data_IF_963265640262
#
_entry.id   IF_963265640262
#
_cell.length_a   1.000
_cell.length_b   1.000
_cell.length_c   1.000
_cell.angle_alpha   90.00
_cell.angle_beta   90.00
_cell.angle_gamma   90.00
#
_symmetry.space_group_name_H-M   'P 1'
#
loop_
_entity.id
_entity.type
_entity.pdbx_description
1 polymer ?
#
# COMPACT_ATOMS: atom_id res chain seq x y z
N UNK A 1 36.25 -2.55 -39.92
CA UNK A 1 37.14 -1.65 -38.53
C UNK A 1 36.45 -1.84 -37.43
N UNK A 2 36.12 -1.93 -36.58
CA UNK A 2 35.59 -1.90 -35.23
C UNK A 2 35.48 -0.49 -34.61
N UNK A 3 34.44 0.50 -34.82
CA UNK A 3 34.92 1.37 -34.10
C UNK A 3 35.22 1.77 -32.90
N UNK A 4 36.34 2.24 -32.32
CA UNK A 4 36.76 2.55 -31.20
C UNK A 4 35.96 3.98 -30.41
N UNK A 5 34.97 3.68 -29.17
CA UNK A 5 34.67 4.77 -28.90
C UNK A 5 35.48 5.66 -28.20
N UNK A 6 34.72 6.95 -27.31
CA UNK A 6 36.19 7.62 -26.56
C UNK A 6 36.79 6.97 -25.56
N UNK A 7 36.13 6.66 -24.99
CA UNK A 7 35.98 5.92 -23.68
C UNK A 7 36.74 4.19 -23.35
N UNK A 8 37.16 4.49 -24.85
CA UNK A 8 37.39 2.53 -25.26
C UNK A 8 39.18 3.17 -25.31
N UNK A 9 39.82 2.04 -25.46
CA UNK A 9 41.34 1.63 -25.50
C UNK A 9 41.95 0.30 -26.14
N UNK A 10 42.49 0.18 -27.44
CA UNK A 10 42.51 -1.51 -27.89
C UNK A 10 43.87 -1.50 -26.99
N UNK A 11 43.60 -2.78 -25.89
CA UNK A 11 44.97 -3.14 -24.90
C UNK A 11 46.39 -3.91 -26.01
N UNK A 12 47.35 -3.27 -25.85
CA UNK A 12 47.75 -4.35 -26.45
C UNK A 12 48.61 -5.90 -26.15
N UNK A 13 48.17 -5.70 -24.89
CA UNK A 13 48.87 -7.12 -24.22
C UNK A 13 47.55 -8.09 -24.61
N UNK A 14 46.34 -8.13 -24.91
CA UNK A 14 45.08 -9.36 -25.29
C UNK A 14 44.89 -8.55 -26.64
N UNK A 15 44.69 -7.41 -27.12
CA UNK A 15 44.31 -6.81 -28.17
C UNK A 15 42.97 -6.67 -28.51
N UNK A 16 42.30 -6.66 -27.18
CA UNK A 16 41.04 -6.54 -26.81
C UNK A 16 40.47 -5.06 -26.87
N UNK A 17 39.49 -4.42 -26.92
CA UNK A 17 38.61 -3.12 -26.36
C UNK A 17 38.83 -3.02 -24.74
N UNK A 18 39.08 -1.98 -24.48
CA UNK A 18 39.05 -2.14 -22.71
C UNK A 18 38.47 -0.70 -22.59
N UNK A 19 37.95 -0.08 -21.32
CA UNK A 19 37.38 0.90 -20.95
C UNK A 19 38.33 1.89 -20.35
N UNK A 20 38.74 2.95 -20.49
CA UNK A 20 39.83 3.92 -20.17
C UNK A 20 39.45 4.58 -18.91
N UNK A 21 38.08 4.31 -18.32
CA UNK A 21 37.68 4.70 -16.77
C UNK A 21 37.97 3.81 -16.01
N UNK A 22 38.05 2.40 -15.96
CA UNK A 22 38.29 1.27 -14.93
C UNK A 22 39.49 0.35 -15.72
N UNK A 23 39.93 0.14 -16.79
CA UNK A 23 41.02 -0.79 -17.41
C UNK A 23 40.07 -2.06 -17.41
N UNK A 24 39.09 -2.41 -17.53
CA UNK A 24 38.01 -3.41 -17.25
C UNK A 24 37.33 -3.78 -18.82
N UNK A 25 37.74 -5.15 -19.19
CA UNK A 25 37.09 -5.14 -20.88
C UNK A 25 36.39 -4.68 -21.37
N UNK A 26 35.91 -4.32 -22.42
CA UNK A 26 34.63 -4.23 -23.10
C UNK A 26 34.69 -4.95 -24.56
N UNK A 27 35.23 -5.96 -24.55
CA UNK A 27 34.88 -6.98 -25.30
C UNK A 27 36.01 -8.04 -24.99
N UNK A 28 35.13 -9.39 -24.87
CA UNK A 28 35.39 -10.64 -24.51
C UNK A 28 35.47 -11.69 -25.83
N UNK A 29 36.34 -12.51 -25.51
CA UNK A 29 36.45 -13.53 -26.80
C UNK A 29 35.75 -14.95 -26.82
N UNK A 30 34.91 -15.20 -27.51
CA UNK A 30 34.18 -16.36 -27.16
C UNK A 30 34.80 -17.47 -28.19
N UNK A 31 34.57 -18.65 -27.98
CA UNK A 31 34.55 -19.64 -29.24
C UNK A 31 32.98 -19.78 -29.92
N UNK A 32 33.37 -20.09 -30.81
CA UNK A 32 32.05 -20.17 -32.08
C UNK A 32 31.90 -21.45 -31.93
N UNK A 33 30.82 -21.91 -31.59
CA UNK A 33 30.64 -23.50 -31.14
C UNK A 33 30.30 -24.05 -32.59
N UNK A 34 29.84 -23.76 -33.61
CA UNK A 34 29.44 -23.67 -35.06
C UNK A 34 29.99 -23.72 -36.23
N UNK A 35 30.74 -22.86 -36.07
CA UNK A 35 32.21 -22.68 -37.11
C UNK A 35 33.60 -23.02 -37.09
N UNK A 36 33.86 -23.28 -35.73
CA UNK A 36 35.43 -23.25 -35.48
C UNK A 36 35.99 -22.28 -35.62
N UNK A 37 36.18 -21.63 -34.25
CA UNK A 37 36.84 -20.53 -34.37
C UNK A 37 36.32 -19.87 -33.25
N UNK A 38 36.59 -18.20 -33.31
CA UNK A 38 36.32 -17.17 -31.70
C UNK A 38 35.61 -16.22 -32.64
N UNK A 39 34.82 -16.05 -31.64
CA UNK A 39 34.21 -14.47 -32.09
C UNK A 39 34.53 -13.27 -30.99
N UNK A 40 34.30 -11.59 -31.34
CA UNK A 40 35.00 -10.93 -30.32
C UNK A 40 33.85 -9.86 -29.67
N UNK A 41 32.66 -10.04 -29.10
CA UNK A 41 31.21 -9.66 -28.94
C UNK A 41 31.74 -8.68 -28.22
N UNK A 42 31.06 -7.43 -28.33
CA UNK A 42 31.16 -6.13 -26.63
C UNK A 42 30.32 -6.93 -25.93
N UNK A 43 30.87 -6.53 -24.45
CA UNK A 43 30.79 -6.72 -23.24
C UNK A 43 30.62 -5.31 -22.68
N UNK A 44 30.19 -5.32 -21.35
CA UNK A 44 30.12 -4.07 -20.45
C UNK A 44 30.78 -4.52 -19.52
N UNK A 45 31.86 -2.81 -19.01
CA UNK A 45 33.01 -3.10 -18.00
C UNK A 45 32.37 -2.96 -17.14
N UNK A 46 32.84 -3.42 -15.60
CA UNK A 46 32.49 -3.12 -14.62
C UNK A 46 31.56 -2.19 -13.97
N UNK A 47 32.53 -0.92 -14.53
CA UNK A 47 32.44 1.03 -14.43
C UNK A 47 30.90 0.97 -14.99
N UNK A 48 29.84 0.15 -15.66
CA UNK A 48 29.41 0.64 -16.99
C UNK A 48 28.26 -0.34 -16.30
N UNK A 49 28.31 -1.51 -15.77
CA UNK A 49 27.46 -2.48 -15.06
C UNK A 49 27.33 -1.75 -13.65
N UNK A 50 27.92 -0.73 -12.96
CA UNK A 50 27.76 -0.48 -11.74
C UNK A 50 26.88 1.21 -12.19
N UNK A 51 27.13 2.22 -13.15
CA UNK A 51 26.21 2.71 -13.80
C UNK A 51 25.11 2.77 -14.06
N UNK A 52 24.17 1.14 -14.70
CA UNK A 52 23.23 0.84 -15.43
C UNK A 52 22.70 0.57 -13.83
N UNK A 53 23.70 -0.12 -13.12
CA UNK A 53 22.49 -0.40 -11.43
C UNK A 53 22.23 0.65 -10.85
N UNK A 54 23.03 1.57 -10.91
CA UNK A 54 22.86 2.53 -10.27
C UNK A 54 21.34 3.49 -10.78
N UNK A 55 21.91 3.47 -12.37
CA UNK A 55 20.28 4.07 -13.10
C UNK A 55 18.91 3.56 -12.65
N UNK A 56 19.36 2.37 -12.78
CA UNK A 56 18.13 1.10 -12.71
C UNK A 56 17.90 1.06 -10.70
N UNK A 57 18.53 1.35 -10.34
CA UNK A 57 17.74 1.43 -8.52
C UNK A 57 17.08 2.83 -8.28
N UNK A 58 17.78 3.82 -9.12
CA UNK A 58 16.70 5.40 -8.74
C UNK A 58 15.87 5.25 -9.62
N UNK A 59 15.93 4.72 -10.56
CA UNK A 59 14.32 4.58 -11.39
C UNK A 59 13.01 4.05 -10.40
N UNK A 60 14.05 2.76 -10.04
CA UNK A 60 13.14 1.67 -8.84
C UNK A 60 12.34 2.46 -7.66
N UNK A 61 13.45 3.54 -6.95
CA UNK A 61 13.30 4.24 -5.93
C UNK A 61 11.69 5.67 -6.73
N UNK A 62 12.47 5.85 -7.77
CA UNK A 62 10.91 7.33 -7.98
C UNK A 62 9.82 6.53 -8.36
N UNK A 63 10.04 5.91 -9.10
CA UNK A 63 8.54 4.66 -9.42
C UNK A 63 7.99 4.69 -8.11
N UNK A 64 8.83 3.88 -7.19
CA UNK A 64 8.27 3.65 -5.74
C UNK A 64 7.65 4.93 -5.03
N UNK A 65 8.28 5.73 -5.27
CA UNK A 65 7.80 7.15 -4.12
C UNK A 65 6.71 7.52 -5.14
N UNK A 66 6.64 7.22 -6.10
CA UNK A 66 5.42 8.21 -7.21
C UNK A 66 4.25 6.99 -6.76
N UNK A 67 4.29 5.73 -6.84
CA UNK A 67 3.11 4.96 -6.23
C UNK A 67 2.86 5.31 -5.15
N UNK A 68 3.45 5.71 -3.91
CA UNK A 68 3.47 5.87 -2.73
C UNK A 68 2.53 6.74 -2.38
N UNK A 69 2.74 7.85 -3.36
CA UNK A 69 2.58 9.41 -3.30
C UNK A 69 0.74 9.12 -3.96
N UNK A 70 0.59 8.17 -5.11
CA UNK A 70 -0.34 8.03 -5.20
C UNK A 70 -1.34 7.55 -4.59
N UNK A 71 -0.95 6.37 -3.93
CA UNK A 71 -1.65 5.52 -3.09
C UNK A 71 -1.94 6.16 -1.51
N UNK A 72 -1.33 7.03 -1.64
CA UNK A 72 -1.63 8.36 -0.17
C UNK A 72 -2.64 9.21 -0.60
N UNK A 73 -2.74 9.40 -1.82
CA UNK A 73 -3.56 10.39 -2.21
C UNK A 73 -5.00 9.36 -2.62
N UNK A 74 -5.39 8.32 -3.30
CA UNK A 74 -6.25 7.37 -3.05
C UNK A 74 -6.95 7.14 -1.82
N UNK A 75 -5.99 6.46 -0.85
CA UNK A 75 -6.06 5.92 0.41
C UNK A 75 -6.54 6.93 1.31
N UNK A 76 -6.54 8.05 1.56
CA UNK A 76 -6.34 9.76 2.60
C UNK A 76 -7.60 10.63 2.02
N UNK A 77 -8.60 10.07 1.81
CA UNK A 77 -9.61 11.50 1.33
C UNK A 77 -9.63 12.77 2.08
N UNK A 78 -9.22 12.46 2.93
CA UNK A 78 -9.16 14.04 4.00
C UNK A 78 -7.34 14.93 3.97
N UNK A 79 -7.41 15.96 3.94
CA UNK A 79 -5.86 16.32 4.22
C UNK A 79 -5.59 15.87 5.30
N UNK A 80 -6.44 16.42 6.34
CA UNK A 80 -5.21 16.15 8.01
C UNK A 80 -5.35 15.24 8.19
N UNK A 81 -5.47 13.98 7.12
CA UNK A 81 -5.14 12.44 7.64
C UNK A 81 -3.07 12.43 6.70
N UNK A 82 -3.16 12.98 6.40
CA UNK A 82 -1.79 13.29 6.45
C UNK A 82 -0.84 13.60 7.36
N UNK A 83 -1.77 14.32 7.99
CA UNK A 83 -0.85 14.61 9.84
C UNK A 83 -1.08 13.57 10.56
N UNK A 84 -1.90 12.35 10.14
CA UNK A 84 -1.92 11.63 11.56
C UNK A 84 -0.90 10.46 11.29
N UNK A 85 0.54 11.04 11.70
CA UNK A 85 2.17 9.96 12.19
C UNK A 85 2.17 9.50 12.75
N UNK A 86 2.95 8.51 13.66
CA UNK A 86 3.72 7.64 14.98
C UNK A 86 4.50 9.01 15.26
N UNK A 87 4.89 10.31 14.53
CA UNK A 87 5.85 11.04 14.74
C UNK A 87 5.89 11.77 15.62
N UNK A 88 4.63 12.01 15.77
CA UNK A 88 3.00 12.74 16.91
C UNK A 88 2.73 11.83 18.20
N UNK A 89 3.37 11.08 18.29
CA UNK A 89 2.91 10.13 19.42
C UNK A 89 3.86 10.30 20.89
N UNK A 90 3.22 10.51 22.06
CA UNK A 90 3.74 11.05 22.85
C UNK A 90 4.00 9.55 23.82
N UNK A 91 3.40 8.85 23.24
CA UNK A 91 3.58 7.18 23.77
C UNK A 91 3.12 7.21 25.18
N UNK A 92 1.43 7.83 25.48
CA UNK A 92 0.67 7.73 26.80
C UNK A 92 -0.36 7.04 26.57
N UNK A 93 -0.66 6.87 24.94
CA UNK A 93 -1.83 6.54 24.90
C UNK A 93 -1.70 5.09 24.37
N UNK A 94 -2.35 4.01 25.49
CA UNK A 94 -2.42 2.53 24.88
C UNK A 94 -2.93 1.62 23.90
N UNK A 95 -3.90 2.63 22.98
CA UNK A 95 -3.97 2.39 21.76
C UNK A 95 -3.11 3.06 20.34
N UNK A 96 -2.21 3.42 20.86
CA UNK A 96 -0.94 3.85 20.18
C UNK A 96 -0.39 3.06 20.31
N UNK A 97 0.23 2.30 21.58
CA UNK A 97 0.95 1.16 21.94
C UNK A 97 0.85 -0.89 20.80
N UNK A 98 -0.38 -0.40 20.76
CA UNK A 98 -1.27 -1.28 19.70
C UNK A 98 -1.24 -1.48 18.12
N UNK A 99 -1.86 -0.12 17.96
CA UNK A 99 -1.27 0.66 16.82
C UNK A 99 0.41 0.17 16.11
N UNK A 100 1.33 0.89 16.55
CA UNK A 100 2.79 0.45 16.46
C UNK A 100 2.81 -1.14 16.43
N UNK A 101 2.48 -1.71 17.29
CA UNK A 101 2.35 -3.64 17.22
C UNK A 101 1.43 -4.08 16.16
N UNK A 102 1.02 -3.67 15.44
CA UNK A 102 0.19 -3.92 14.59
C UNK A 102 0.80 -3.59 12.96
N UNK A 103 1.25 -2.61 13.52
CA UNK A 103 1.95 -2.44 12.09
C UNK A 103 2.91 -2.77 12.04
N UNK A 104 4.50 -2.62 13.07
CA UNK A 104 5.70 -3.96 12.96
C UNK A 104 4.80 -5.53 12.76
N UNK A 105 3.97 -6.19 13.26
CA UNK A 105 3.53 -7.32 12.76
C UNK A 105 2.23 -7.57 11.57
N UNK A 106 2.44 -6.08 10.63
CA UNK A 106 1.50 -6.32 9.57
C UNK A 106 1.45 -7.44 8.73
N UNK A 107 2.29 -8.19 8.59
CA UNK A 107 2.53 -9.50 7.53
C UNK A 107 1.94 -11.13 8.14
N UNK A 108 2.02 -10.71 9.39
CA UNK A 108 1.35 -11.99 10.21
C UNK A 108 0.01 -12.09 10.47
N UNK A 109 -0.17 -10.15 10.61
CA UNK A 109 -1.51 -9.91 10.46
C UNK A 109 -2.44 -10.02 9.34
N UNK A 110 -1.82 -9.49 7.96
CA UNK A 110 -2.89 -9.37 6.61
C UNK A 110 -2.53 -11.23 6.71
N UNK A 111 -1.62 -12.11 6.59
CA UNK A 111 -1.79 -13.29 6.79
C UNK A 111 -3.35 -14.31 7.59
N UNK A 112 -3.15 -13.82 8.95
CA UNK A 112 -4.06 -14.38 9.84
C UNK A 112 -5.62 -13.77 9.08
N UNK A 113 -5.38 -12.72 8.57
CA UNK A 113 -6.87 -11.75 8.02
C UNK A 113 -7.39 -11.14 9.92
N UNK A 114 -6.46 -10.91 10.62
CA UNK A 114 -6.77 -9.78 11.19
C UNK A 114 -6.69 -8.45 11.80
N UNK A 115 -8.11 -7.93 11.84
CA UNK A 115 -8.68 -6.62 11.82
C UNK A 115 -8.49 -5.99 13.26
N UNK A 116 -9.14 -4.75 13.40
CA UNK A 116 -8.88 -4.19 14.92
C UNK A 116 -10.11 -3.35 14.84
N UNK A 117 -11.06 -3.91 16.11
CA UNK A 117 -11.85 -2.68 16.19
C UNK A 117 -11.53 -1.86 17.69
N UNK A 118 -11.00 -0.43 17.03
CA UNK A 118 -11.22 0.77 18.17
C UNK A 118 -12.12 1.07 19.01
N UNK A 119 -12.49 0.89 19.97
CA UNK A 119 -13.75 1.89 20.64
C UNK A 119 -13.48 2.60 22.11
N UNK A 120 -14.47 3.27 22.51
CA UNK A 120 -14.45 3.80 23.79
C UNK A 120 -14.83 5.05 23.19
N UNK A 121 -15.18 6.11 24.85
CA UNK A 121 -15.02 7.58 24.51
C UNK A 121 -14.88 8.22 23.52
N UNK A 122 -15.70 9.33 23.31
CA UNK A 122 -14.76 10.66 22.51
C UNK A 122 -13.67 11.34 23.15
N UNK A 123 -12.59 11.53 21.74
CA UNK A 123 -11.51 11.98 22.33
C UNK A 123 -10.48 11.20 22.96
N UNK A 124 -10.39 10.40 22.91
CA UNK A 124 -9.79 8.94 22.97
C UNK A 124 -8.41 8.66 22.09
N UNK A 125 -8.32 9.36 20.71
CA UNK A 125 -7.20 8.87 20.48
C UNK A 125 -7.70 8.05 18.84
N UNK A 126 -8.83 7.27 19.11
CA UNK A 126 -9.17 5.96 17.75
C UNK A 126 -8.91 6.11 16.47
N UNK A 127 -9.54 7.50 15.88
CA UNK A 127 -9.21 7.68 14.23
C UNK A 127 -7.91 8.54 14.06
N UNK A 128 -6.98 8.75 14.95
CA UNK A 128 -5.54 9.35 15.03
C UNK A 128 -4.68 7.77 15.21
N UNK A 129 -4.77 7.03 15.91
CA UNK A 129 -4.43 5.82 15.82
C UNK A 129 -4.53 4.68 14.20
N UNK A 130 -5.99 4.52 13.89
CA UNK A 130 -6.15 4.45 13.05
C UNK A 130 -5.41 4.95 11.84
N UNK A 131 -5.65 6.40 11.22
CA UNK A 131 -4.98 7.33 10.45
C UNK A 131 -3.20 7.11 10.60
N UNK A 132 -2.48 6.69 11.45
CA UNK A 132 -1.24 6.40 12.19
C UNK A 132 -0.93 5.17 11.48
N UNK A 133 -1.59 4.06 11.52
CA UNK A 133 -1.52 2.92 10.99
C UNK A 133 -1.79 2.90 9.58
N UNK A 134 -2.61 3.63 8.90
CA UNK A 134 -2.81 3.89 7.36
C UNK A 134 -1.35 4.60 6.26
N UNK A 135 -1.13 5.65 6.99
CA UNK A 135 0.06 6.68 6.95
C UNK A 135 1.23 5.33 6.63
N UNK A 136 1.27 4.67 7.93
CA UNK A 136 2.55 3.59 7.98
C UNK A 136 2.42 2.78 7.09
N UNK A 137 1.33 2.07 6.93
CA UNK A 137 1.24 0.82 6.10
C UNK A 137 1.41 1.42 4.37
N UNK A 138 0.90 2.73 4.14
CA UNK A 138 1.28 3.41 2.57
C UNK A 138 2.46 4.44 2.77
N UNK A 139 3.08 4.01 3.18
CA UNK A 139 4.50 4.40 3.23
C UNK A 139 5.79 3.19 2.95
N UNK A 140 4.75 1.56 3.59
CA UNK A 140 5.66 1.05 3.37
C UNK A 140 5.02 0.36 1.96
N UNK A 141 4.23 1.34 0.87
CA UNK A 141 3.82 0.73 -0.29
C UNK A 141 2.59 -0.43 -0.52
N UNK A 142 1.62 -0.49 0.83
CA UNK A 142 1.08 -1.20 0.74
C UNK A 142 -0.44 -0.15 0.58
N UNK A 143 -1.49 -0.79 0.19
CA UNK A 143 -2.47 -0.67 -0.02
C UNK A 143 -3.56 -0.37 0.80
N UNK A 144 -4.21 0.73 1.60
CA UNK A 144 -4.91 1.01 2.45
C UNK A 144 -6.09 2.36 1.84
N UNK A 145 -6.81 1.48 2.24
CA UNK A 145 -8.23 2.80 2.20
C UNK A 145 -8.82 3.38 3.84
N UNK A 146 -8.62 4.16 3.87
CA UNK A 146 -9.51 4.98 4.94
C UNK A 146 -10.28 5.84 4.70
N UNK A 147 -11.81 6.11 4.99
CA UNK A 147 -12.71 6.42 4.95
C UNK A 147 -13.90 6.23 5.86
N UNK A 148 -14.84 6.93 6.27
CA UNK A 148 -16.39 7.02 6.77
C UNK A 148 -17.35 6.25 6.39
N UNK A 149 -18.31 5.65 7.29
CA UNK A 149 -19.31 5.01 6.97
C UNK A 149 -20.09 5.54 6.55
N UNK A 150 -20.67 6.56 6.98
CA UNK A 150 -21.68 7.90 5.97
C UNK A 150 -20.91 8.41 4.71
N UNK A 151 -19.69 8.47 4.47
CA UNK A 151 -18.88 8.17 2.94
C UNK A 151 -19.35 7.42 1.88
N UNK A 152 -19.35 6.08 2.76
CA UNK A 152 -19.34 4.80 1.81
C UNK A 152 -21.05 4.97 1.64
N UNK A 153 -21.89 4.94 2.68
CA UNK A 153 -23.51 5.33 2.35
C UNK A 153 -23.54 6.58 0.91
N UNK A 154 -23.35 7.61 1.46
CA UNK A 154 -23.58 8.18 0.40
C UNK A 154 -22.87 8.43 -0.99
N UNK A 155 -22.01 7.50 -0.97
CA UNK A 155 -21.48 7.05 -2.33
C UNK A 155 -22.56 5.83 -2.78
N UNK A 156 -23.02 5.02 -2.26
CA UNK A 156 -23.74 4.03 -2.23
C UNK A 156 -25.41 4.45 -2.77
N UNK A 157 -25.46 5.34 -1.92
CA UNK A 157 -27.07 5.68 -2.43
C UNK A 157 -27.11 7.07 -3.82
N UNK A 158 -26.14 7.26 -4.34
CA UNK A 158 -25.89 7.70 -5.69
C UNK A 158 -25.49 7.19 -6.56
N UNK A 159 -25.32 6.12 -6.82
CA UNK A 159 -24.94 5.33 -7.68
C UNK A 159 -25.81 4.35 -7.89
N UNK A 160 -26.17 3.69 -9.41
CA UNK A 160 -27.36 2.85 -9.46
C UNK A 160 -26.22 1.70 -10.47
N UNK A 161 -26.98 0.27 -10.43
CA UNK A 161 -26.42 -0.76 -11.63
C UNK A 161 -24.90 -0.76 -11.42
N UNK A 162 -24.03 -0.92 -12.38
CA UNK A 162 -22.64 -0.94 -12.34
C UNK A 162 -21.86 -0.56 -11.74
N UNK A 163 -22.28 1.13 -11.58
CA UNK A 163 -21.44 1.83 -11.04
C UNK A 163 -21.33 1.63 -9.32
N UNK A 164 -22.34 0.93 -8.98
CA UNK A 164 -22.61 0.77 -7.30
C UNK A 164 -21.70 -0.66 -7.60
N UNK A 165 -21.49 -1.52 -8.35
CA UNK A 165 -20.80 -2.85 -7.90
C UNK A 165 -18.99 -2.40 -8.19
N UNK A 166 -18.99 -1.76 -9.12
CA UNK A 166 -17.54 -1.03 -9.21
C UNK A 166 -17.44 -0.44 -8.33
N UNK A 167 -17.94 0.48 -7.12
CA UNK A 167 -17.27 0.96 -6.17
C UNK A 167 -17.00 0.14 -4.98
N UNK A 168 -18.22 -0.94 -5.11
CA UNK A 168 -17.77 -1.91 -4.23
C UNK A 168 -16.54 -2.59 -4.13
N UNK A 169 -16.48 -3.39 -5.29
CA UNK A 169 -15.24 -3.84 -5.64
C UNK A 169 -13.69 -3.25 -5.68
N UNK A 170 -13.87 -2.05 -5.64
CA UNK A 170 -12.51 -1.04 -5.47
C UNK A 170 -12.38 -1.08 -3.90
N UNK A 171 -13.24 -1.25 -3.03
CA UNK A 171 -13.17 -1.55 -1.45
C UNK A 171 -12.17 -2.53 -1.77
N UNK A 172 -12.32 -3.67 -2.75
CA UNK A 172 -11.66 -5.04 -2.71
C UNK A 172 -9.79 -4.77 -2.80
N UNK A 173 -9.86 -4.09 -3.51
CA UNK A 173 -8.51 -3.23 -4.35
C UNK A 173 -7.86 -3.08 -3.19
N UNK A 174 -8.07 -2.87 -1.47
CA UNK A 174 -7.02 -2.55 -0.79
C UNK A 174 -6.59 -3.32 0.22
N UNK A 175 -5.47 -3.47 0.36
CA UNK A 175 -4.95 -4.99 1.25
C UNK A 175 -5.44 -4.23 2.93
N UNK A 176 -5.64 -2.75 3.18
CA UNK A 176 -6.49 -2.29 4.29
C UNK A 176 -7.77 -1.59 3.89
N UNK A 177 -8.90 -2.30 4.84
CA UNK A 177 -10.11 -1.06 4.82
C UNK A 177 -9.67 -0.82 6.34
N UNK A 178 -10.00 0.95 6.35
CA UNK A 178 -10.40 1.19 7.76
C UNK A 178 -11.80 2.30 7.47
N UNK A 179 -12.72 1.74 8.44
CA UNK A 179 -13.90 2.44 7.91
C UNK A 179 -13.66 3.14 10.06
N UNK A 180 -13.41 4.72 9.38
CA UNK A 180 -13.69 5.68 11.10
C UNK A 180 -15.23 6.35 11.49
N UNK A 181 -15.33 5.96 12.55
CA UNK A 181 -16.49 6.48 12.99
C UNK A 181 -17.51 5.96 12.49
N UNK A 182 -17.98 4.68 12.87
CA UNK A 182 -18.84 3.76 12.78
C UNK A 182 -19.95 4.49 14.10
N UNK A 183 -20.68 5.27 14.03
CA UNK A 183 -21.48 5.93 14.51
C UNK A 183 -22.89 5.36 14.94
N UNK A 184 -23.71 4.92 16.21
CA UNK A 184 -25.15 4.46 16.06
C UNK A 184 -26.33 4.88 15.64
N UNK A 185 -25.79 6.33 15.12
CA UNK A 185 -26.68 7.26 14.56
C UNK A 185 -27.38 6.92 13.58
N UNK A 186 -27.31 6.53 12.58
CA UNK A 186 -27.60 5.85 11.06
C UNK A 186 -27.94 4.20 11.13
N UNK A 187 -28.62 3.61 12.11
CA UNK A 187 -28.79 2.44 12.18
C UNK A 187 -30.46 2.23 11.42
N UNK A 188 -29.87 2.66 10.09
CA UNK A 188 -31.24 1.85 9.13
C UNK A 188 -30.67 0.47 8.51
N UNK A 189 -31.99 0.04 8.39
CA UNK A 189 -31.82 -1.36 7.92
C UNK A 189 -30.59 -1.47 6.72
N UNK A 190 -31.35 -0.96 5.97
CA UNK A 190 -29.75 -0.28 4.58
C UNK A 190 -28.13 -0.28 5.09
N UNK A 191 -28.44 0.37 6.19
CA UNK A 191 -27.25 0.50 6.74
C UNK A 191 -26.42 -0.34 7.10
N UNK A 192 -27.36 -1.55 7.81
CA UNK A 192 -26.79 -2.32 8.49
C UNK A 192 -26.13 -3.28 7.29
N UNK A 193 -27.30 -3.94 6.51
CA UNK A 193 -27.34 -4.64 5.41
C UNK A 193 -25.54 -4.09 4.34
N UNK A 194 -25.45 -2.56 4.28
CA UNK A 194 -24.29 -2.50 4.02
C UNK A 194 -23.20 -2.53 3.98
N UNK A 195 -22.76 -2.74 5.50
CA UNK A 195 -21.63 -2.86 6.45
C UNK A 195 -21.62 -4.58 6.35
N UNK A 196 -22.68 -5.28 6.78
CA UNK A 196 -22.34 -6.65 6.58
C UNK A 196 -21.92 -7.27 4.89
N UNK A 197 -21.89 -6.56 4.27
CA UNK A 197 -21.73 -6.84 2.44
C UNK A 197 -20.58 -6.86 2.67
N UNK A 198 -20.32 -5.52 3.08
CA UNK A 198 -18.79 -5.14 3.41
C UNK A 198 -17.90 -6.28 4.57
N UNK A 199 -18.51 -6.21 5.28
CA UNK A 199 -17.67 -7.43 6.33
C UNK A 199 -17.55 -8.80 6.00
N UNK A 200 -18.47 -9.29 5.09
CA UNK A 200 -18.38 -10.65 4.44
C UNK A 200 -17.63 -10.69 3.29
N UNK A 201 -17.42 -9.35 2.54
CA UNK A 201 -16.68 -9.50 1.17
C UNK A 201 -15.42 -9.36 1.90
N UNK A 202 -14.74 -8.62 2.79
CA UNK A 202 -13.31 -8.48 3.43
C UNK A 202 -13.06 -10.00 3.85
N UNK A 203 -13.72 -10.37 4.14
CA UNK A 203 -13.58 -11.45 4.65
C UNK A 203 -13.32 -13.23 3.73
N UNK A 204 -14.38 -13.12 2.64
CA UNK A 204 -14.26 -13.44 1.65
C UNK A 204 -12.74 -13.62 0.68
N UNK A 205 -11.98 -12.10 0.98
CA UNK A 205 -11.15 -11.60 0.25
C UNK A 205 -10.05 -12.16 0.95
N UNK A 206 -10.17 -12.39 2.54
CA UNK A 206 -8.75 -12.14 3.33
C UNK A 206 -8.12 -11.54 3.48
N UNK A 207 -9.09 -9.87 3.40
CA UNK A 207 -8.38 -8.92 3.85
C UNK A 207 -8.78 -8.29 4.80
N UNK A 208 -7.90 -7.74 5.85
CA UNK A 208 -8.27 -6.84 6.95
C UNK A 208 -9.30 -5.94 6.97
N UNK A 209 -10.27 -5.52 7.94
CA UNK A 209 -10.96 -4.89 8.12
C UNK A 209 -10.52 -4.03 9.85
N UNK A 210 -10.29 -2.29 9.63
CA UNK A 210 -10.36 -2.23 11.03
C UNK A 210 -11.40 -0.67 11.04
N UNK A 211 -12.09 -1.20 12.08
CA UNK A 211 -13.10 -0.27 12.05
C UNK A 211 -13.30 0.51 13.53
N UNK A 212 -13.56 1.94 13.61
CA UNK A 212 -13.40 2.61 14.88
C UNK A 212 -14.87 2.78 15.28
N UNK A 213 -15.12 3.43 16.60
CA UNK A 213 -16.56 3.56 17.06
C UNK A 213 -16.53 4.23 18.05
N UNK A 214 -17.59 5.10 18.47
CA UNK A 214 -17.60 6.07 19.97
C UNK A 214 -18.50 4.85 20.92
N UNK A 215 -18.79 3.94 20.19
CA UNK A 215 -19.77 3.09 20.88
C UNK A 215 -19.38 2.29 22.30
N UNK A 216 -19.95 2.17 23.07
CA UNK A 216 -18.99 0.81 24.46
C UNK A 216 -19.50 -0.70 23.92
N UNK A 217 -17.99 -1.21 24.26
CA UNK A 217 -18.63 -3.03 23.84
C UNK A 217 -19.61 -3.17 24.56
N UNK A 218 -21.05 -2.90 25.54
CA UNK A 218 -22.02 -3.29 25.96
C UNK A 218 -23.09 -2.53 25.02
N UNK A 219 -23.06 -1.96 24.50
CA UNK A 219 -23.89 -1.19 23.07
C UNK A 219 -23.63 -1.96 22.18
N UNK A 220 -22.75 -1.92 21.37
CA UNK A 220 -22.41 -2.94 20.35
C UNK A 220 -22.81 -4.13 20.23
N UNK A 221 -22.44 -4.79 21.45
CA UNK A 221 -23.60 -6.71 21.87
C UNK A 221 -25.06 -6.21 22.15
N UNK A 222 -25.65 -5.20 22.02
CA UNK A 222 -27.13 -5.00 22.08
C UNK A 222 -27.73 -5.26 20.34
N UNK A 223 -28.39 -5.99 20.03
CA UNK A 223 -29.13 -5.72 19.13
C UNK A 223 -29.99 -4.44 19.24
N UNK A 224 -29.67 -4.50 17.82
CA UNK A 224 -31.11 -3.00 17.36
C UNK A 224 -32.26 -3.51 17.38
N UNK A 225 -33.09 -3.07 18.50
CA UNK A 225 -34.13 -3.33 18.59
C UNK A 225 -34.90 -2.84 17.23
N UNK A 226 -35.67 -3.76 16.25
CA UNK A 226 -36.24 -2.73 15.61
C UNK A 226 -37.58 -1.73 15.93
N UNK A 227 -36.99 -0.48 15.69
CA UNK A 227 -37.72 0.47 16.26
C UNK A 227 -39.26 0.15 15.71
N UNK A 228 -40.07 0.52 16.74
CA UNK A 228 -41.54 0.37 16.32
C UNK A 228 -42.06 0.66 15.06
N UNK A 229 -42.54 0.46 14.29
CA UNK A 229 -43.11 0.85 12.61
C UNK A 229 -44.12 2.27 13.30
N UNK A 230 -44.00 3.34 13.01
CA UNK A 230 -45.06 4.12 13.40
C UNK A 230 -46.33 3.93 12.38
N UNK A 231 -47.33 2.94 12.98
CA UNK A 231 -48.83 2.70 12.12
C UNK A 231 -48.63 3.95 11.35
N UNK A 232 -48.71 4.18 9.88
CA UNK A 232 -49.91 5.02 9.10
C UNK A 232 -50.45 4.20 7.67
#
# INVERSE_FOLDING_TARGET
MTEIREDEYTDPADGLIHCRKCGGPRQAVIPDPFKGGSFKPRCVCPCQQEAERRRKEAEERRQRIERIKRRKAQGLQDRYLYGYTFAHDNGDNPVMTKAHAYVDHWPQAFKRNIGLLLFGDVGTGKSFAAGCIANALLDRDIPVLMTNFPAILARLCGTFGEDRTDFLDSLGDHDLLIIDDLGAKRNTEYALEQMFSIIDSRYRCNKPLIVTTNLKLDELKRPARPHPRPYL
#
